data_IF_822923578987
#
_entry.id   IF_822923578987
#
_cell.length_a   1.000
_cell.length_b   1.000
_cell.length_c   1.000
_cell.angle_alpha   90.00
_cell.angle_beta   90.00
_cell.angle_gamma   90.00
#
_symmetry.space_group_name_H-M   'P 1'
#
loop_
_entity.id
_entity.type
_entity.pdbx_description
1 polymer ?
#
# COMPACT_ATOMS: atom_id res chain seq x y z
N UNK A 1 5.30 40.38 -28.76
CA UNK A 1 5.16 39.25 -28.59
C UNK A 1 4.20 39.02 -26.85
N UNK A 2 3.03 38.80 -27.60
CA UNK A 2 1.84 38.54 -26.88
C UNK A 2 0.76 37.19 -27.34
N UNK A 3 1.44 36.61 -27.48
CA UNK A 3 0.49 35.66 -28.22
C UNK A 3 -0.02 34.42 -26.95
N UNK A 4 0.98 34.13 -25.91
CA UNK A 4 1.06 32.84 -24.94
C UNK A 4 -0.32 33.60 -23.98
N UNK A 5 -1.18 34.59 -24.14
CA UNK A 5 -2.19 34.13 -23.36
C UNK A 5 -3.29 34.10 -24.01
N UNK A 6 -3.24 34.40 -25.24
CA UNK A 6 -4.80 33.89 -26.23
C UNK A 6 -5.24 32.38 -26.30
N UNK A 7 -3.90 31.87 -26.23
CA UNK A 7 -3.71 30.17 -26.43
C UNK A 7 -4.69 29.42 -24.84
N UNK A 8 -4.60 30.31 -23.63
CA UNK A 8 -4.94 29.62 -22.86
C UNK A 8 -6.67 29.45 -22.65
N UNK A 9 -7.26 30.54 -23.62
CA UNK A 9 -9.14 30.91 -23.79
C UNK A 9 -9.89 29.85 -24.53
N UNK A 10 -9.30 28.99 -25.24
CA UNK A 10 -9.33 27.55 -26.07
C UNK A 10 -9.30 26.61 -25.48
N UNK A 11 -10.48 25.84 -25.38
CA UNK A 11 -10.13 24.18 -24.87
C UNK A 11 -9.59 23.49 -25.39
N UNK A 12 -8.63 22.51 -25.33
CA UNK A 12 -7.58 21.80 -25.70
C UNK A 12 -8.48 20.61 -26.61
N UNK A 13 -9.37 20.27 -26.23
CA UNK A 13 -10.25 18.74 -26.71
C UNK A 13 -11.39 19.26 -27.91
N UNK A 14 -12.00 20.56 -28.11
CA UNK A 14 -12.61 21.11 -28.83
C UNK A 14 -12.40 22.78 -29.56
N UNK A 15 -12.84 22.77 -30.62
CA UNK A 15 -12.83 24.35 -31.29
C UNK A 15 -13.24 25.13 -30.59
N UNK A 16 -13.85 25.51 -29.48
CA UNK A 16 -14.52 26.29 -29.15
C UNK A 16 -13.70 27.45 -27.85
N UNK A 17 -13.35 28.56 -28.00
CA UNK A 17 -13.12 29.89 -27.66
C UNK A 17 -14.11 30.59 -26.48
N UNK A 18 -13.34 30.64 -25.12
CA UNK A 18 -14.14 31.64 -24.01
C UNK A 18 -13.57 32.56 -23.54
N UNK A 19 -14.31 33.82 -22.90
CA UNK A 19 -13.43 34.96 -22.62
C UNK A 19 -12.86 34.94 -21.12
N UNK A 20 -12.93 33.99 -20.62
CA UNK A 20 -12.21 33.43 -19.40
C UNK A 20 -11.41 32.31 -19.22
N UNK A 21 -10.49 31.92 -18.22
CA UNK A 21 -9.22 30.84 -18.01
C UNK A 21 -10.74 30.18 -16.96
N UNK A 22 -11.85 30.64 -16.24
CA UNK A 22 -12.68 30.17 -15.71
C UNK A 22 -13.55 29.66 -16.35
N UNK A 23 -14.39 30.23 -17.70
CA UNK A 23 -15.43 29.52 -18.39
C UNK A 23 -14.54 28.32 -18.99
N UNK A 24 -13.19 28.17 -19.59
CA UNK A 24 -12.62 27.04 -20.16
C UNK A 24 -12.56 26.05 -19.50
N UNK A 25 -12.18 26.34 -17.87
CA UNK A 25 -12.09 24.73 -17.37
C UNK A 25 -13.23 24.34 -16.57
N UNK A 26 -14.19 25.23 -16.91
CA UNK A 26 -15.94 24.81 -16.40
C UNK A 26 -16.31 23.91 -17.73
N UNK A 27 -16.28 24.47 -18.78
CA UNK A 27 -16.13 23.63 -19.86
C UNK A 27 -15.19 22.61 -20.04
N UNK A 28 -14.54 22.55 -20.04
CA UNK A 28 -13.68 20.96 -20.11
C UNK A 28 -14.17 19.95 -19.08
N UNK A 29 -14.50 20.84 -17.76
CA UNK A 29 -15.35 19.78 -17.11
C UNK A 29 -16.51 19.02 -16.75
N UNK A 30 -17.41 19.89 -17.87
CA UNK A 30 -18.71 19.27 -18.30
C UNK A 30 -18.70 18.98 -19.70
N UNK A 31 -17.80 19.08 -20.44
CA UNK A 31 -17.99 18.88 -22.07
C UNK A 31 -17.05 17.71 -22.24
N UNK A 32 -16.07 17.69 -21.30
CA UNK A 32 -14.67 16.63 -21.21
C UNK A 32 -14.65 16.51 -19.90
N UNK A 33 -15.52 15.61 -19.20
CA UNK A 33 -15.09 15.08 -17.94
C UNK A 33 -13.74 13.75 -17.75
N UNK A 34 -13.80 13.34 -18.56
CA UNK A 34 -13.00 11.94 -18.30
C UNK A 34 -10.98 12.92 -19.06
N UNK A 35 -11.42 13.78 -19.98
CA UNK A 35 -9.92 14.11 -20.22
C UNK A 35 -9.49 15.20 -19.20
N UNK A 36 -10.37 16.10 -18.26
CA UNK A 36 -10.45 16.70 -17.66
C UNK A 36 -10.08 16.21 -15.91
N UNK A 37 -10.53 14.72 -15.61
CA UNK A 37 -10.05 14.17 -14.83
C UNK A 37 -8.88 13.58 -14.99
N UNK A 38 -8.62 12.99 -16.18
CA UNK A 38 -7.18 12.78 -16.34
C UNK A 38 -6.02 13.83 -16.35
N UNK A 39 -6.54 15.08 -16.46
CA UNK A 39 -5.73 16.02 -16.19
C UNK A 39 -5.15 16.83 -15.28
N UNK A 40 -6.62 16.60 -14.12
CA UNK A 40 -6.14 16.96 -12.63
C UNK A 40 -5.68 15.44 -12.03
N UNK A 41 -5.91 14.43 -12.51
CA UNK A 41 -5.15 13.26 -12.42
C UNK A 41 -3.23 13.42 -12.08
N UNK A 42 -3.10 14.30 -13.69
CA UNK A 42 -1.80 14.30 -14.08
C UNK A 42 -0.83 15.45 -13.31
N UNK A 43 -1.61 16.74 -12.69
CA UNK A 43 -1.90 17.48 -11.65
C UNK A 43 -1.55 17.21 -10.54
N UNK A 44 -2.76 16.39 -9.73
CA UNK A 44 -2.44 15.92 -8.25
C UNK A 44 -0.50 15.62 -8.70
N UNK A 45 0.36 16.29 -7.95
CA UNK A 45 1.22 16.22 -7.97
C UNK A 45 1.97 14.44 -6.99
N UNK A 46 2.85 14.75 -6.32
CA UNK A 46 2.99 13.71 -5.41
C UNK A 46 1.84 13.18 -4.28
N UNK A 47 1.50 12.01 -3.85
CA UNK A 47 0.65 11.82 -3.00
C UNK A 47 0.58 12.64 -1.51
N UNK A 48 -0.58 12.88 -1.08
CA UNK A 48 -0.62 13.35 0.00
C UNK A 48 0.28 12.74 0.85
N UNK A 49 1.41 13.98 2.09
CA UNK A 49 2.12 13.25 2.66
C UNK A 49 1.80 12.38 3.82
N UNK A 50 0.47 12.10 4.15
CA UNK A 50 0.27 10.93 5.16
C UNK A 50 0.10 10.00 4.37
N UNK A 51 -0.38 9.57 3.25
CA UNK A 51 -0.74 8.52 2.65
C UNK A 51 1.07 7.94 2.44
N UNK A 52 2.07 8.96 1.88
CA UNK A 52 2.98 8.54 1.16
C UNK A 52 3.77 7.68 2.82
N UNK A 53 4.03 8.27 3.88
CA UNK A 53 3.97 7.69 5.01
C UNK A 53 3.42 6.61 5.42
N UNK A 54 1.90 6.30 5.81
CA UNK A 54 1.68 4.72 5.74
C UNK A 54 1.80 3.55 4.69
N UNK A 55 2.02 4.45 3.24
CA UNK A 55 2.84 3.13 2.44
C UNK A 55 3.46 2.54 2.82
N UNK A 56 5.16 3.68 2.80
CA UNK A 56 6.40 3.17 3.19
C UNK A 56 6.47 2.72 4.52
N UNK A 57 5.53 2.89 5.97
CA UNK A 57 5.41 2.22 7.41
C UNK A 57 4.68 0.53 6.59
N UNK A 58 3.55 0.42 5.68
CA UNK A 58 3.19 -0.39 5.57
C UNK A 58 4.86 -1.68 4.62
N UNK A 59 5.46 -1.07 4.00
CA UNK A 59 6.65 -2.08 3.64
C UNK A 59 7.56 -2.38 4.36
N UNK A 60 7.91 -1.62 5.51
CA UNK A 60 9.22 -1.73 6.17
C UNK A 60 8.26 -2.80 7.42
N UNK A 61 7.39 -2.55 7.61
CA UNK A 61 6.35 -3.78 8.93
C UNK A 61 6.57 -4.79 8.07
N UNK A 62 6.16 -5.14 7.13
CA UNK A 62 6.33 -5.88 5.86
C UNK A 62 7.96 -6.96 5.96
N UNK A 63 8.52 -6.08 5.61
CA UNK A 63 10.32 -6.39 5.21
C UNK A 63 11.43 -5.38 5.92
N UNK A 64 11.39 -6.15 6.85
CA UNK A 64 12.82 -5.75 7.77
C UNK A 64 14.08 -5.56 7.34
N UNK A 65 14.42 -6.19 6.33
CA UNK A 65 15.78 -7.40 5.47
C UNK A 65 16.07 -5.37 4.74
N UNK A 66 17.39 -4.71 4.65
CA UNK A 66 17.73 -4.52 3.97
C UNK A 66 17.69 -3.71 3.17
N UNK A 67 16.71 -4.09 1.87
CA UNK A 67 16.14 -3.37 0.63
C UNK A 67 14.62 -2.31 0.75
N UNK A 68 14.71 -2.02 1.90
CA UNK A 68 13.41 -1.39 2.14
C UNK A 68 12.92 -0.02 1.53
N UNK A 69 14.48 0.68 1.41
CA UNK A 69 14.33 1.98 0.65
C UNK A 69 14.01 1.99 -0.73
N UNK A 70 14.47 0.83 -1.40
CA UNK A 70 14.38 1.18 -2.60
C UNK A 70 13.04 0.70 -3.17
N UNK A 71 12.27 -0.27 -2.18
CA UNK A 71 11.15 -0.90 -2.67
C UNK A 71 9.88 0.35 -2.35
N UNK A 72 9.97 1.65 -1.08
CA UNK A 72 9.22 2.57 -0.58
C UNK A 72 9.84 3.72 -1.90
N UNK A 73 11.11 4.14 -2.39
CA UNK A 73 10.60 4.73 -3.25
C UNK A 73 10.13 4.27 -5.07
N UNK A 74 10.14 3.20 -5.05
CA UNK A 74 9.15 2.42 -6.34
C UNK A 74 7.97 2.34 -6.40
N UNK A 75 7.46 2.32 -5.07
CA UNK A 75 6.04 2.52 -4.21
C UNK A 75 5.15 4.22 -4.40
N UNK A 76 6.15 4.96 -4.30
CA UNK A 76 5.61 5.79 -3.81
C UNK A 76 6.12 7.12 -4.67
N UNK A 77 6.69 6.61 -6.00
CA UNK A 77 7.59 7.88 -6.93
C UNK A 77 7.77 8.88 -6.34
N UNK A 78 8.92 8.29 -5.14
CA UNK A 78 9.72 8.99 -4.52
C UNK A 78 11.30 8.64 -4.96
N UNK A 79 12.44 9.85 -4.82
CA UNK A 79 13.63 9.64 -4.49
C UNK A 79 14.00 8.37 -3.42
N UNK A 80 15.36 8.29 -3.97
CA UNK A 80 15.40 7.38 -2.24
C UNK A 80 15.79 8.27 -1.16
N UNK A 81 16.84 9.42 -1.39
CA UNK A 81 16.64 10.26 -0.01
C UNK A 81 15.85 11.07 0.43
N UNK A 82 14.41 11.56 -0.62
CA UNK A 82 13.52 11.84 0.01
C UNK A 82 12.82 10.38 0.67
N UNK A 83 12.57 9.44 0.35
CA UNK A 83 12.09 8.05 1.27
C UNK A 83 12.87 8.79 2.62
N UNK A 84 14.78 8.52 2.65
CA UNK A 84 15.17 8.34 3.37
C UNK A 84 14.99 9.77 4.36
N UNK A 85 14.81 10.85 4.36
CA UNK A 85 14.40 12.22 4.44
C UNK A 85 13.17 12.07 5.59
N UNK A 86 12.19 11.36 5.00
CA UNK A 86 10.55 10.70 5.32
C UNK A 86 11.37 9.80 6.46
N UNK A 87 11.97 8.87 6.47
CA UNK A 87 11.93 7.66 7.32
C UNK A 87 12.48 8.47 8.95
N UNK A 88 13.30 9.86 9.11
CA UNK A 88 14.00 10.59 10.31
C UNK A 88 12.27 11.41 10.68
N UNK A 89 11.38 11.90 9.99
CA UNK A 89 10.71 12.78 10.12
C UNK A 89 9.81 11.59 11.99
N UNK A 90 9.39 12.54 13.22
CA UNK A 90 8.70 11.61 14.13
C UNK A 90 7.58 11.05 13.58
N UNK A 91 6.35 11.74 12.83
CA UNK A 91 5.20 11.21 12.61
C UNK A 91 5.60 10.17 11.50
N UNK A 92 6.44 9.58 11.35
CA UNK A 92 6.55 8.55 10.45
C UNK A 92 6.35 7.14 11.84
N UNK A 93 7.35 7.56 12.36
CA UNK A 93 7.17 6.24 13.45
C UNK A 93 5.83 5.80 14.03
N UNK A 94 5.00 6.48 14.29
CA UNK A 94 3.16 6.54 14.59
C UNK A 94 3.10 5.22 13.73
N UNK A 95 3.20 5.87 12.47
CA UNK A 95 2.65 4.74 10.94
C UNK A 95 3.02 3.79 11.15
N UNK A 96 4.32 3.44 11.05
CA UNK A 96 4.89 2.46 11.44
C UNK A 96 4.76 1.28 12.61
N UNK A 97 4.90 1.88 13.89
CA UNK A 97 3.84 1.30 14.78
C UNK A 97 2.73 0.73 14.34
N UNK A 98 1.82 1.51 14.13
CA UNK A 98 0.31 1.33 13.22
C UNK A 98 0.27 -0.05 12.50
N UNK A 99 1.35 -0.15 11.12
CA UNK A 99 1.35 -0.87 9.97
C UNK A 99 2.14 -1.82 11.05
N UNK A 100 2.96 -2.10 12.02
CA UNK A 100 3.61 -3.22 12.31
C UNK A 100 2.21 -4.19 13.68
N UNK A 101 1.68 -3.34 14.40
CA UNK A 101 0.32 -3.94 15.03
C UNK A 101 -0.77 -4.39 13.77
N UNK A 102 -0.83 -4.01 13.06
CA UNK A 102 -1.88 -4.10 11.88
C UNK A 102 -0.97 -5.92 11.49
N UNK A 103 0.12 -5.70 10.89
CA UNK A 103 0.68 -7.02 10.88
C UNK A 103 0.50 -8.10 11.64
N UNK A 104 1.22 -8.01 12.91
CA UNK A 104 1.19 -8.92 14.35
C UNK A 104 -1.01 -9.55 14.21
N UNK A 105 -1.47 -8.81 14.41
CA UNK A 105 -2.91 -8.28 14.49
C UNK A 105 -3.62 -9.30 12.93
N UNK A 106 -2.81 -9.26 12.25
CA UNK A 106 -3.21 -10.17 10.23
C UNK A 106 -3.04 -11.71 10.64
N UNK A 107 -1.32 -11.72 11.55
CA UNK A 107 -0.73 -12.74 11.34
C UNK A 107 -1.26 -14.16 12.06
N UNK A 108 -2.37 -13.71 13.17
CA UNK A 108 -2.79 -14.73 14.14
C UNK A 108 -3.70 -15.53 13.74
N UNK A 109 -4.02 -15.78 12.42
CA UNK A 109 -5.14 -16.78 11.87
C UNK A 109 -4.54 -18.13 10.92
N UNK A 110 -3.48 -18.28 11.70
CA UNK A 110 -2.73 -20.11 11.54
C UNK A 110 -3.70 -20.62 12.20
N UNK A 111 -4.88 -21.04 12.40
CA UNK A 111 -5.19 -22.14 13.67
C UNK A 111 -4.51 -23.34 14.10
N UNK A 112 -3.80 -23.47 15.22
CA UNK A 112 -3.20 -24.80 15.81
C UNK A 112 -4.54 -26.22 15.47
N UNK A 113 -4.45 -26.46 14.06
CA UNK A 113 -5.05 -27.61 13.96
C UNK A 113 -4.32 -28.85 14.50
N UNK A 114 -4.70 -28.93 15.85
CA UNK A 114 -4.48 -30.36 16.35
C UNK A 114 -5.25 -30.84 16.35
N UNK A 115 -5.10 -31.83 15.72
CA UNK A 115 -5.87 -33.34 15.38
C UNK A 115 -5.13 -34.33 16.27
N UNK A 116 -5.72 -35.18 17.37
CA UNK A 116 -5.44 -36.10 17.95
C UNK A 116 -5.92 -37.59 16.65
N UNK A 117 -4.64 -38.42 16.50
CA UNK A 117 -4.80 -39.50 17.57
C UNK A 117 -4.04 -40.26 17.66
N UNK A 118 -3.90 -41.96 18.25
CA UNK A 118 -3.22 -42.10 18.94
C UNK A 118 -2.17 -43.48 19.19
N UNK A 119 -1.37 -43.47 20.32
CA UNK A 119 -0.89 -44.64 20.84
C UNK A 119 -0.08 -45.67 20.39
N UNK A 120 0.93 -45.60 20.70
CA UNK A 120 1.63 -47.13 20.85
C UNK A 120 3.07 -46.92 22.03
N UNK A 121 2.67 -47.95 23.34
CA UNK A 121 3.97 -47.93 24.02
C UNK A 121 5.30 -48.52 23.90
N UNK A 122 6.20 -47.94 24.12
CA UNK A 122 7.19 -48.53 25.24
C UNK A 122 8.48 -47.87 25.99
N UNK A 123 8.37 -47.85 27.43
CA UNK A 123 8.69 -47.92 28.80
C UNK A 123 9.99 -47.05 29.26
N UNK A 124 10.26 -46.76 29.81
CA UNK A 124 11.26 -46.22 30.79
C UNK A 124 12.39 -45.18 30.78
N UNK A 125 12.66 -44.38 32.11
CA UNK A 125 12.68 -45.37 33.86
C UNK A 125 12.83 -43.31 34.40
N UNK A 126 12.02 -43.74 35.31
CA UNK A 126 11.98 -42.99 36.56
C UNK A 126 13.12 -41.72 36.78
N UNK A 127 12.86 -40.63 37.16
CA UNK A 127 13.62 -39.51 38.08
C UNK A 127 12.48 -38.83 38.88
N UNK A 128 12.62 -38.56 39.80
CA UNK A 128 11.32 -37.79 40.91
C UNK A 128 12.06 -36.71 41.26
N UNK A 129 11.70 -35.33 41.23
CA UNK A 129 11.66 -34.37 42.21
C UNK A 129 10.33 -33.16 42.15
N UNK A 130 10.10 -33.32 43.45
CA UNK A 130 8.56 -32.51 43.89
C UNK A 130 8.57 -30.93 43.70
N UNK A 131 7.58 -30.36 43.37
CA UNK A 131 7.21 -28.88 43.89
C UNK A 131 6.80 -28.59 45.00
N UNK A 132 7.11 -27.68 45.69
CA UNK A 132 5.82 -26.78 46.07
C UNK A 132 5.84 -25.04 45.24
N UNK A 133 4.93 -24.85 45.63
CA UNK A 133 4.05 -23.53 45.44
C UNK A 133 3.87 -22.81 46.68
N UNK A 134 4.11 -21.36 47.03
CA UNK A 134 2.97 -20.70 47.10
C UNK A 134 2.51 -19.10 46.80
N UNK A 135 1.42 -18.83 46.16
CA UNK A 135 0.30 -18.22 46.22
C UNK A 135 1.10 -16.80 46.53
N UNK A 136 0.30 -15.83 45.84
CA UNK A 136 0.72 -14.09 46.17
C UNK A 136 -0.57 -13.42 45.13
N UNK A 137 -1.64 -13.37 46.17
CA UNK A 137 -2.78 -12.41 45.71
C UNK A 137 -2.86 -11.30 45.88
N UNK A 138 -2.86 -10.71 44.98
CA UNK A 138 -3.72 -9.05 45.12
C UNK A 138 -4.58 -8.53 44.34
N UNK A 139 -5.57 -8.40 44.41
CA UNK A 139 -6.90 -7.57 44.12
C UNK A 139 -6.71 -6.14 43.73
N UNK A 140 -7.09 -5.46 42.69
CA UNK A 140 -7.68 -4.18 43.03
C UNK A 140 -7.83 -3.83 41.39
N UNK A 141 -9.18 -2.95 40.68
CA UNK A 141 -10.27 -2.29 41.20
C UNK A 141 -11.03 -1.90 39.44
N UNK A 142 -11.66 -2.54 39.17
CA UNK A 142 -12.43 -1.60 38.15
C UNK A 142 -13.43 -0.40 38.78
N UNK A 143 -13.26 0.35 37.41
CA UNK A 143 -14.18 1.01 38.00
C UNK A 143 -15.33 1.10 36.91
N UNK A 144 -16.59 0.75 37.20
CA UNK A 144 -18.14 0.61 35.90
C UNK A 144 -18.10 1.71 35.48
N UNK A 145 -19.16 1.28 34.05
CA UNK A 145 -19.99 2.38 33.33
C UNK A 145 -19.86 3.76 32.56
N UNK A 146 -19.80 3.47 31.62
CA UNK A 146 -20.99 3.80 31.27
C UNK A 146 -21.44 3.86 29.21
N UNK A 147 -22.48 3.73 29.48
CA UNK A 147 -23.32 4.10 27.89
C UNK A 147 -23.39 3.39 26.42
N UNK A 148 -24.17 2.57 26.69
CA UNK A 148 -24.71 2.09 24.34
C UNK A 148 -25.16 3.31 24.28
N UNK A 149 -25.18 3.55 22.87
CA UNK A 149 -25.69 4.79 22.06
C UNK A 149 -25.99 3.73 20.82
N UNK A 150 -27.04 3.43 20.78
CA UNK A 150 -27.15 2.83 19.46
C UNK A 150 -27.55 3.77 18.17
N UNK A 151 -26.31 4.13 17.44
CA UNK A 151 -26.89 5.06 16.10
C UNK A 151 -26.47 4.21 14.74
N UNK A 152 -27.33 3.48 14.22
CA UNK A 152 -28.08 3.73 13.13
C UNK A 152 -27.12 3.79 11.72
N UNK A 153 -27.18 2.64 11.02
CA UNK A 153 -27.66 2.36 9.53
C UNK A 153 -26.18 2.84 8.58
N UNK A 154 -25.82 1.53 8.06
CA UNK A 154 -25.53 1.11 7.09
C UNK A 154 -25.59 2.34 5.91
N UNK A 155 -24.35 3.15 5.43
CA UNK A 155 -23.95 3.64 4.24
C UNK A 155 -22.91 3.10 3.60
N UNK A 156 -23.27 1.26 3.51
CA UNK A 156 -22.11 0.57 2.51
C UNK A 156 -21.95 1.79 0.98
N UNK A 157 -20.93 2.29 1.11
CA UNK A 157 -20.11 3.36 0.29
C UNK A 157 -19.31 2.27 -0.84
N UNK A 158 -20.16 2.29 -2.31
CA UNK A 158 -19.84 2.07 -3.57
C UNK A 158 -18.30 2.10 -3.87
N UNK A 159 -17.33 2.51 -3.22
CA UNK A 159 -16.02 2.74 -3.47
C UNK A 159 -15.15 1.36 -3.22
N UNK A 160 -15.79 0.48 -1.95
CA UNK A 160 -15.01 -0.24 -2.03
C UNK A 160 -14.98 -1.79 -2.74
N UNK A 161 -15.95 -1.93 -3.52
CA UNK A 161 -15.98 -2.85 -4.69
C UNK A 161 -14.99 -2.47 -5.97
N UNK A 162 -14.16 -1.92 -6.16
CA UNK A 162 -13.39 -1.57 -7.10
C UNK A 162 -11.64 -1.45 -6.60
N UNK A 163 -12.11 -1.56 -5.18
CA UNK A 163 -10.26 -1.87 -4.94
C UNK A 163 -9.92 -3.58 -5.11
N UNK A 164 -10.86 -4.49 -5.10
CA UNK A 164 -10.70 -5.50 -4.81
C UNK A 164 -9.98 -6.19 -6.09
N UNK A 165 -10.92 -5.42 -7.38
CA UNK A 165 -10.82 -5.93 -8.54
C UNK A 165 -9.37 -5.63 -9.34
N UNK A 166 -9.13 -4.53 -9.06
CA UNK A 166 -7.78 -3.77 -9.69
C UNK A 166 -6.30 -5.18 -8.74
N UNK A 167 -6.49 -5.26 -7.46
CA UNK A 167 -6.16 -6.31 -6.71
C UNK A 167 -5.72 -7.04 -7.03
N UNK A 168 -6.88 -8.15 -7.39
CA UNK A 168 -7.03 -9.23 -8.34
C UNK A 168 -5.87 -9.66 -9.59
N UNK A 169 -5.69 -8.47 -10.11
CA UNK A 169 -4.88 -8.44 -11.30
C UNK A 169 -3.24 -8.38 -11.49
N UNK A 170 -3.23 -8.18 -9.87
CA UNK A 170 -1.52 -7.56 -9.87
C UNK A 170 -1.00 -9.25 -9.24
N UNK A 171 -1.72 -10.20 -8.84
CA UNK A 171 -1.65 -11.43 -8.30
C UNK A 171 -1.30 -12.93 -9.41
N UNK A 172 -1.73 -12.29 -10.72
CA UNK A 172 -1.68 -13.30 -11.77
C UNK A 172 -0.01 -12.81 -12.64
N UNK A 173 0.05 -11.82 -12.70
CA UNK A 173 1.16 -11.15 -13.51
C UNK A 173 2.44 -11.62 -12.84
N UNK A 174 2.66 -11.97 -11.07
CA UNK A 174 3.56 -12.55 -11.13
C UNK A 174 3.78 -14.00 -10.36
N UNK A 175 3.41 -14.90 -11.47
CA UNK A 175 4.22 -16.38 -11.57
C UNK A 175 5.50 -16.60 -11.78
N UNK A 176 6.72 -16.99 -10.86
CA UNK A 176 7.68 -16.54 -9.94
C UNK A 176 8.42 -18.34 -10.77
N UNK A 177 8.24 -18.94 -12.03
CA UNK A 177 8.68 -20.23 -11.95
C UNK A 177 9.02 -19.99 -13.71
N UNK A 178 9.91 -20.11 -14.12
CA UNK A 178 10.70 -20.85 -14.99
C UNK A 178 11.06 -19.88 -16.00
N UNK A 179 12.45 -19.07 -15.84
CA UNK A 179 13.45 -18.13 -16.41
C UNK A 179 14.65 -17.88 -16.32
N UNK A 180 15.72 -19.17 -16.74
CA UNK A 180 16.83 -19.18 -16.27
C UNK A 180 17.51 -17.93 -16.44
N UNK A 181 18.34 -17.28 -15.66
CA UNK A 181 19.15 -15.35 -15.46
C UNK A 181 19.74 -15.88 -16.52
N UNK A 182 20.71 -16.39 -17.21
CA UNK A 182 21.68 -16.58 -18.30
C UNK A 182 21.19 -16.03 -19.87
N UNK A 183 19.97 -16.29 -19.99
CA UNK A 183 18.90 -16.11 -21.32
C UNK A 183 18.48 -14.79 -21.52
N UNK A 184 18.28 -13.87 -20.27
CA UNK A 184 18.19 -12.13 -20.28
C UNK A 184 19.61 -11.76 -20.92
N UNK A 185 20.57 -12.11 -20.88
CA UNK A 185 21.62 -10.88 -21.36
C UNK A 185 21.46 -10.71 -22.78
N UNK A 186 21.05 -11.92 -23.43
CA UNK A 186 21.61 -11.77 -25.07
C UNK A 186 19.93 -11.33 -25.47
N UNK A 187 18.94 -11.54 -25.24
CA UNK A 187 17.91 -10.88 -25.90
C UNK A 187 17.39 -9.41 -25.64
N UNK A 188 18.51 -8.51 -24.87
CA UNK A 188 18.33 -7.23 -24.92
C UNK A 188 19.16 -6.54 -25.39
N UNK A 189 20.55 -7.26 -25.74
CA UNK A 189 21.46 -7.14 -26.58
C UNK A 189 21.70 -7.09 -28.40
N UNK A 190 20.47 -7.67 -28.93
CA UNK A 190 20.12 -7.55 -30.31
C UNK A 190 18.85 -7.00 -30.73
N UNK A 191 17.99 -6.66 -29.30
CA UNK A 191 16.51 -5.66 -29.18
C UNK A 191 17.58 -3.98 -29.64
N UNK A 192 19.11 -4.20 -29.23
CA UNK A 192 19.55 -2.36 -29.13
C UNK A 192 20.05 -2.64 -30.43
N UNK A 193 20.63 -3.42 -31.12
CA UNK A 193 21.14 -3.46 -32.49
C UNK A 193 20.47 -3.01 -33.79
N UNK A 194 19.08 -3.45 -33.60
CA UNK A 194 18.09 -3.45 -34.08
C UNK A 194 17.64 -1.91 -34.29
N UNK A 195 17.51 -1.06 -33.75
CA UNK A 195 16.99 0.79 -33.90
C UNK A 195 18.81 0.75 -34.05
N UNK A 196 19.69 0.67 -34.50
CA UNK A 196 20.20 1.62 -35.03
C UNK A 196 20.36 1.20 -36.78
N UNK A 197 20.01 0.20 -37.34
CA UNK A 197 20.38 0.31 -38.91
C UNK A 197 19.04 0.75 -39.41
N UNK A 198 18.26 1.43 -38.96
CA UNK A 198 16.74 2.33 -39.56
C UNK A 198 17.26 3.70 -39.58
N UNK A 199 18.39 4.35 -39.12
CA UNK A 199 18.81 5.54 -39.03
C UNK A 199 20.10 6.25 -39.77
#
# INVERSE_FOLDING_TARGET
>A
MARACEDRLQCKHCPMRFGSYKSTRQHERRAHPVEYAGEIEKMRGPLPEPEILQIMARIEAREPAGRVNKCMAEATDLTVDQVRFRRRKPEYQRYLELARKQFRASGTRILPAKSSSPAASTSGSSVVCQTPVPEGKDKLKQPASCENEPLSQDMESPLLQKVSARQKRMRESCSPHDLNPAKRKTADRDRCRQEYELY
#
